data_IF_849156552184
#
_entry.id   IF_849156552184
#
_cell.length_a   1.000
_cell.length_b   1.000
_cell.length_c   1.000
_cell.angle_alpha   90.00
_cell.angle_beta   90.00
_cell.angle_gamma   90.00
#
_symmetry.space_group_name_H-M   'P 1'
#
loop_
_entity.id
_entity.type
_entity.pdbx_description
1 polymer ?
#
# COMPACT_ATOMS: atom_id res chain seq x y z
N UNK A 1 -58.72 7.59 13.89
CA UNK A 1 -58.62 8.75 13.06
C UNK A 1 -57.30 10.11 13.43
N UNK A 2 -56.44 10.10 13.01
CA UNK A 2 -55.37 11.57 12.55
C UNK A 2 -54.12 10.88 12.17
N UNK A 3 -54.13 11.05 10.59
CA UNK A 3 -54.00 11.22 9.37
C UNK A 3 -53.06 12.35 9.77
N UNK A 4 -52.05 12.53 9.95
CA UNK A 4 -51.00 13.98 10.08
C UNK A 4 -50.13 13.77 9.16
N UNK A 5 -49.75 14.25 7.78
CA UNK A 5 -48.82 14.41 7.30
C UNK A 5 -47.91 13.30 7.16
N UNK A 6 -47.74 13.18 5.76
CA UNK A 6 -46.15 12.39 5.46
C UNK A 6 -45.28 13.14 5.36
N UNK A 7 -44.38 13.73 6.48
CA UNK A 7 -43.22 14.21 7.52
C UNK A 7 -42.07 13.83 5.97
N UNK A 8 -41.54 14.65 5.17
CA UNK A 8 -40.27 14.13 4.83
C UNK A 8 -39.56 13.14 5.02
N UNK A 9 -39.02 11.66 4.13
CA UNK A 9 -37.98 11.19 5.17
C UNK A 9 -37.24 11.59 4.96
N UNK A 10 -36.05 11.18 6.28
CA UNK A 10 -34.73 11.90 6.18
C UNK A 10 -33.61 11.71 5.28
N UNK A 11 -33.88 10.26 5.01
CA UNK A 11 -32.86 9.56 3.45
C UNK A 11 -33.04 10.40 2.49
N UNK A 12 -34.26 10.87 1.97
CA UNK A 12 -34.64 11.81 0.95
C UNK A 12 -33.99 13.33 1.27
N UNK A 13 -34.42 13.56 2.65
CA UNK A 13 -33.88 14.63 3.20
C UNK A 13 -31.84 15.29 3.46
N UNK A 14 -31.33 14.02 3.80
CA UNK A 14 -29.96 14.21 3.85
C UNK A 14 -28.73 13.72 2.60
N UNK A 15 -30.00 12.83 1.14
CA UNK A 15 -29.67 12.38 0.20
C UNK A 15 -28.98 13.46 -0.59
N UNK A 16 -29.18 15.08 -0.68
CA UNK A 16 -28.63 16.56 -1.06
C UNK A 16 -27.75 17.23 -0.31
N UNK A 17 -26.40 17.41 -1.06
CA UNK A 17 -25.24 17.72 -0.10
C UNK A 17 -25.18 19.06 0.42
N UNK A 18 -25.66 19.78 -0.27
CA UNK A 18 -26.09 21.18 -0.35
C UNK A 18 -27.65 21.37 1.43
N UNK A 19 -28.20 20.06 1.85
CA UNK A 19 -28.82 20.14 2.91
C UNK A 19 -27.84 19.20 3.79
N UNK A 20 -26.96 18.60 3.43
CA UNK A 20 -26.05 18.06 4.33
C UNK A 20 -25.12 19.52 4.81
N UNK A 21 -24.73 19.97 4.25
CA UNK A 21 -24.18 21.33 4.54
C UNK A 21 -24.53 22.46 5.18
N UNK A 22 -26.22 22.54 5.39
CA UNK A 22 -27.35 23.33 6.08
C UNK A 22 -27.01 22.55 7.47
N UNK A 23 -26.99 21.37 7.42
CA UNK A 23 -27.50 20.91 8.89
C UNK A 23 -25.65 20.70 9.51
N UNK A 24 -24.72 21.17 8.94
CA UNK A 24 -23.25 21.21 9.35
C UNK A 24 -23.31 22.34 9.78
N UNK A 25 -23.31 23.71 9.12
CA UNK A 25 -24.05 24.92 9.85
C UNK A 25 -24.92 24.93 10.79
N UNK A 26 -25.43 24.68 11.00
CA UNK A 26 -26.26 24.38 12.20
C UNK A 26 -25.80 23.62 13.34
N UNK A 27 -24.62 22.89 13.43
CA UNK A 27 -24.44 21.96 14.66
C UNK A 27 -23.65 22.95 15.32
N UNK A 28 -22.94 24.06 14.35
CA UNK A 28 -21.67 24.43 14.98
C UNK A 28 -22.24 26.08 15.42
N UNK A 29 -24.00 25.75 15.79
CA UNK A 29 -24.17 27.11 16.68
C UNK A 29 -25.43 26.94 16.69
N UNK A 30 -25.96 27.71 18.16
CA UNK A 30 -27.09 27.12 18.55
C UNK A 30 -28.38 27.82 17.75
N UNK A 31 -28.20 28.25 17.24
CA UNK A 31 -29.08 28.95 15.83
C UNK A 31 -28.82 30.42 15.33
N UNK A 32 -29.16 29.99 13.91
CA UNK A 32 -28.62 30.89 12.51
C UNK A 32 -29.80 31.60 12.20
N UNK A 33 -29.68 33.09 11.48
CA UNK A 33 -30.61 33.57 11.01
C UNK A 33 -30.36 32.89 9.49
N UNK A 34 -31.29 33.38 8.33
CA UNK A 34 -31.61 32.74 6.99
C UNK A 34 -30.35 33.33 6.18
N UNK A 35 -29.78 34.40 6.38
CA UNK A 35 -29.15 36.02 5.91
C UNK A 35 -27.34 35.15 6.12
N UNK A 36 -27.63 35.01 7.57
CA UNK A 36 -25.88 34.14 7.46
C UNK A 36 -25.77 32.51 7.10
N UNK A 37 -26.68 31.98 6.61
CA UNK A 37 -27.06 30.61 6.10
C UNK A 37 -27.26 30.75 5.00
N UNK A 38 -27.66 31.66 4.04
CA UNK A 38 -27.49 32.20 2.36
C UNK A 38 -26.19 32.80 2.19
N UNK A 39 -25.69 33.41 3.23
CA UNK A 39 -24.21 33.63 2.63
C UNK A 39 -22.96 32.84 2.18
N UNK A 40 -23.56 31.37 2.98
CA UNK A 40 -22.92 30.60 3.30
C UNK A 40 -22.97 29.76 1.12
N UNK A 41 -23.77 30.35 0.23
CA UNK A 41 -23.69 29.01 -0.95
C UNK A 41 -23.88 30.62 -1.79
N UNK A 42 -23.94 29.97 -3.09
CA UNK A 42 -23.81 30.88 -4.51
C UNK A 42 -24.93 31.17 -4.92
N UNK A 43 -25.68 30.56 -3.95
CA UNK A 43 -27.28 30.22 -4.79
C UNK A 43 -28.16 31.66 -3.93
N UNK A 44 -29.31 31.97 -4.23
CA UNK A 44 -30.10 32.93 -3.83
C UNK A 44 -31.19 32.69 -2.41
N UNK A 45 -31.52 33.37 -1.88
CA UNK A 45 -32.15 33.31 -0.59
C UNK A 45 -33.11 32.32 -0.96
N UNK A 46 -34.09 32.57 -1.73
CA UNK A 46 -35.23 31.63 -2.14
C UNK A 46 -34.98 29.99 -2.34
N UNK A 47 -33.52 29.80 -2.64
CA UNK A 47 -33.36 28.31 -3.06
C UNK A 47 -32.60 27.53 -1.50
N UNK A 48 -31.89 28.45 -0.73
CA UNK A 48 -31.62 27.87 0.55
C UNK A 48 -33.06 27.81 1.41
N UNK A 49 -33.70 28.84 1.24
CA UNK A 49 -35.09 28.72 1.85
C UNK A 49 -36.01 27.39 1.33
N UNK A 50 -36.27 26.90 0.01
CA UNK A 50 -36.39 25.89 -0.10
C UNK A 50 -36.03 24.67 0.58
N UNK A 51 -34.49 24.83 0.73
CA UNK A 51 -34.00 23.24 1.43
C UNK A 51 -34.32 23.06 2.78
N UNK A 52 -34.27 24.75 3.23
CA UNK A 52 -34.46 24.66 5.03
C UNK A 52 -36.07 24.25 4.95
N UNK A 53 -36.94 24.45 4.73
CA UNK A 53 -38.45 23.80 4.03
C UNK A 53 -38.49 22.43 4.20
N UNK A 54 -37.53 21.37 3.37
CA UNK A 54 -37.17 20.17 3.12
C UNK A 54 -37.02 19.71 4.29
N UNK A 55 -35.72 19.92 4.84
CA UNK A 55 -35.23 19.97 6.42
C UNK A 55 -36.01 20.00 7.45
N UNK A 56 -37.53 21.00 7.72
CA UNK A 56 -38.40 21.14 8.41
C UNK A 56 -39.08 19.87 8.47
N UNK A 57 -39.31 20.05 6.76
CA UNK A 57 -40.63 19.12 6.81
C UNK A 57 -40.12 17.48 7.71
N UNK A 58 -38.89 17.56 7.31
CA UNK A 58 -38.00 15.93 7.86
C UNK A 58 -37.48 16.05 9.54
N UNK A 59 -38.35 16.93 10.03
CA UNK A 59 -38.16 17.35 11.37
C UNK A 59 -36.61 17.69 11.42
N UNK A 60 -35.85 17.82 10.46
CA UNK A 60 -34.28 17.83 10.70
C UNK A 60 -33.49 19.23 11.73
N UNK A 61 -34.87 20.52 11.25
CA UNK A 61 -34.71 21.86 11.11
C UNK A 61 -35.75 22.49 11.92
N UNK A 62 -35.55 22.85 13.04
CA UNK A 62 -36.97 23.94 13.46
C UNK A 62 -36.83 25.17 13.33
N UNK A 63 -37.18 26.06 13.13
CA UNK A 63 -37.51 27.44 12.92
C UNK A 63 -38.22 28.09 14.09
N UNK A 64 -37.77 29.63 14.07
CA UNK A 64 -38.77 30.15 15.09
C UNK A 64 -38.41 32.11 14.59
N UNK A 65 -39.53 32.69 15.07
CA UNK A 65 -39.67 34.48 14.40
C UNK A 65 -38.72 35.15 15.28
N UNK A 66 -37.75 35.77 15.56
CA UNK A 66 -36.92 36.62 16.30
C UNK A 66 -36.98 38.22 15.33
N UNK A 67 -37.84 39.55 16.06
CA UNK A 67 -37.96 40.45 15.28
C UNK A 67 -38.33 40.38 13.84
N UNK A 68 -38.07 40.78 12.77
CA UNK A 68 -37.88 40.65 11.57
C UNK A 68 -37.18 39.44 10.57
N UNK A 69 -36.58 38.70 11.19
CA UNK A 69 -35.67 37.26 10.96
C UNK A 69 -36.22 36.25 11.41
N UNK A 70 -36.11 34.95 10.62
CA UNK A 70 -36.18 33.55 11.01
C UNK A 70 -35.26 33.06 11.20
N UNK A 71 -35.05 32.35 12.33
CA UNK A 71 -33.96 31.60 13.16
C UNK A 71 -33.99 30.05 12.82
N UNK A 72 -32.81 29.33 12.91
CA UNK A 72 -33.12 27.77 11.96
C UNK A 72 -32.22 27.15 13.35
N UNK A 73 -32.39 26.23 13.68
CA UNK A 73 -31.82 25.53 14.62
C UNK A 73 -32.26 23.66 14.08
N UNK A 74 -30.78 22.91 14.29
CA UNK A 74 -30.37 21.65 14.17
C UNK A 74 -31.51 20.72 15.51
N UNK A 75 -32.28 20.22 14.58
CA UNK A 75 -33.04 18.66 15.37
C UNK A 75 -32.20 17.48 14.94
N UNK A 76 -31.55 17.01 15.57
CA UNK A 76 -30.77 16.10 14.86
C UNK A 76 -31.27 14.83 15.67
N UNK A 77 -32.25 14.71 16.05
CA UNK A 77 -33.10 13.48 16.65
C UNK A 77 -33.10 12.42 15.07
N UNK A 78 -34.04 13.09 14.06
CA UNK A 78 -34.32 12.34 13.24
C UNK A 78 -32.90 11.18 12.14
N UNK A 79 -31.86 12.22 12.86
CA UNK A 79 -30.65 10.95 12.07
C UNK A 79 -30.09 9.73 12.75
N UNK A 80 -30.81 9.86 13.72
CA UNK A 80 -30.68 8.17 14.74
C UNK A 80 -31.35 7.60 13.30
N UNK A 81 -32.31 7.16 12.99
CA UNK A 81 -32.50 6.34 11.95
C UNK A 81 -31.49 5.98 10.92
N UNK A 82 -30.43 6.73 10.20
CA UNK A 82 -29.70 6.38 9.42
C UNK A 82 -28.92 5.98 10.56
N UNK A 83 -28.25 6.56 11.44
CA UNK A 83 -27.43 5.89 12.69
C UNK A 83 -27.33 4.30 12.82
N UNK A 84 -28.72 3.83 13.16
CA UNK A 84 -29.61 2.73 13.48
C UNK A 84 -29.23 2.15 11.70
N UNK A 85 -29.58 2.39 10.84
CA UNK A 85 -29.52 1.89 9.75
C UNK A 85 -28.55 1.13 8.91
N UNK A 86 -27.27 2.26 9.36
CA UNK A 86 -25.89 2.19 9.19
C UNK A 86 -24.94 0.93 9.95
N UNK A 87 -25.10 0.92 11.53
CA UNK A 87 -24.78 0.06 12.24
C UNK A 87 -25.27 -1.15 12.05
N UNK A 88 -25.99 -1.94 11.48
CA UNK A 88 -26.15 -2.92 11.01
C UNK A 88 -25.39 -3.03 9.81
N UNK A 89 -24.64 -2.28 8.83
CA UNK A 89 -23.83 -2.73 7.95
C UNK A 89 -22.29 -2.59 8.70
N UNK A 90 -22.04 -1.76 9.27
CA UNK A 90 -20.93 -1.54 10.15
C UNK A 90 -19.97 -3.12 10.65
N UNK A 91 -20.71 -4.22 10.70
CA UNK A 91 -20.28 -5.41 10.85
C UNK A 91 -19.87 -6.34 9.95
N UNK A 92 -20.06 -5.75 8.51
CA UNK A 92 -19.28 -6.32 7.46
C UNK A 92 -18.09 -5.93 7.00
N UNK A 93 -17.76 -4.45 7.32
CA UNK A 93 -16.91 -3.18 7.28
C UNK A 93 -15.87 -3.76 8.15
N UNK A 94 -16.40 -4.34 9.68
CA UNK A 94 -15.11 -4.47 10.23
C UNK A 94 -14.80 -6.40 10.15
N UNK A 95 -15.57 -7.30 9.62
CA UNK A 95 -15.20 -8.56 9.49
C UNK A 95 -14.04 -8.44 7.95
N UNK A 96 -14.51 -7.48 7.26
CA UNK A 96 -13.79 -7.16 5.41
C UNK A 96 -12.24 -6.60 6.01
N UNK A 97 -11.80 -5.65 7.04
CA UNK A 97 -10.97 -4.91 7.38
C UNK A 97 -10.18 -5.92 8.05
N UNK A 98 -10.83 -6.63 9.12
CA UNK A 98 -9.85 -7.50 9.50
C UNK A 98 -9.47 -8.82 8.83
N UNK A 99 -10.47 -9.06 7.89
CA UNK A 99 -9.86 -10.04 6.86
C UNK A 99 -8.73 -9.29 5.80
N UNK A 100 -8.54 -8.19 5.45
CA UNK A 100 -7.89 -7.51 4.41
C UNK A 100 -6.24 -7.33 5.27
N UNK A 101 -6.60 -7.19 6.55
CA UNK A 101 -5.19 -6.91 7.74
C UNK A 101 -4.50 -8.57 8.07
N UNK A 102 -5.74 -9.34 7.80
CA UNK A 102 -4.67 -10.34 8.35
C UNK A 102 -3.82 -10.95 6.65
N UNK A 103 -4.51 -10.97 5.35
CA UNK A 103 -3.52 -11.17 4.33
C UNK A 103 -2.52 -10.21 4.09
N UNK A 104 -2.49 -8.94 4.57
CA UNK A 104 -1.53 -8.18 4.80
C UNK A 104 -0.20 -8.80 5.79
N UNK A 105 -0.61 -9.18 6.37
CA UNK A 105 -0.12 -9.61 7.46
C UNK A 105 0.92 -10.75 7.36
N UNK A 106 0.47 -11.46 6.33
CA UNK A 106 0.49 -12.55 5.73
C UNK A 106 1.77 -12.24 5.09
N UNK A 107 1.28 -11.19 4.11
CA UNK A 107 2.23 -10.55 3.31
C UNK A 107 3.60 -9.99 3.22
N UNK A 108 3.27 -9.45 4.62
CA UNK A 108 4.38 -9.12 5.21
C UNK A 108 4.99 -9.67 6.11
N UNK A 109 4.65 -10.82 6.81
CA UNK A 109 5.74 -11.72 7.35
C UNK A 109 6.58 -12.65 6.31
N UNK A 110 5.57 -13.20 5.10
CA UNK A 110 6.77 -13.73 3.93
C UNK A 110 7.76 -12.55 3.22
N UNK A 111 7.82 -11.32 3.75
CA UNK A 111 8.95 -10.41 3.48
C UNK A 111 9.87 -10.32 4.36
N UNK A 112 10.17 -11.04 4.88
CA UNK A 112 11.92 -11.42 5.41
C UNK A 112 12.77 -11.43 4.69
N UNK A 113 13.30 -10.30 4.32
CA UNK A 113 14.43 -10.12 3.24
C UNK A 113 15.99 -10.19 3.57
N UNK A 114 16.72 -11.36 3.26
CA UNK A 114 18.14 -10.42 3.13
C UNK A 114 18.44 -9.45 2.23
N UNK A 115 18.86 -8.34 2.95
CA UNK A 115 19.33 -7.17 2.09
C UNK A 115 20.88 -6.83 2.23
N UNK A 116 21.69 -6.57 1.35
CA UNK A 116 22.98 -6.98 1.39
C UNK A 116 23.31 -5.47 0.54
N UNK A 117 24.19 -4.36 0.53
CA UNK A 117 24.57 -3.44 -0.08
C UNK A 117 26.26 -3.79 -0.50
N UNK A 118 26.61 -3.33 -1.24
CA UNK A 118 28.43 -3.47 -2.20
C UNK A 118 28.42 -2.28 -3.19
N UNK A 119 29.76 -1.82 -2.85
CA UNK A 119 30.24 -0.82 -3.38
C UNK A 119 31.19 -1.17 -4.15
N UNK A 120 31.50 -0.99 -5.47
CA UNK A 120 32.60 -0.92 -6.27
C UNK A 120 33.22 0.23 -7.07
N UNK A 121 34.70 0.76 -7.16
CA UNK A 121 35.27 1.35 -8.34
C UNK A 121 35.75 0.74 -9.51
N UNK A 122 34.72 0.05 -9.75
CA UNK A 122 34.49 -0.31 -11.38
C UNK A 122 33.20 0.04 -11.96
N UNK A 123 33.41 -0.20 -13.35
CA UNK A 123 32.30 0.28 -14.53
C UNK A 123 31.01 -0.77 -14.31
N UNK A 124 29.97 -0.34 -14.23
CA UNK A 124 28.62 -1.43 -14.37
C UNK A 124 28.60 -2.21 -15.05
N UNK A 125 28.88 -2.13 -16.28
CA UNK A 125 28.96 -3.36 -17.37
C UNK A 125 30.48 -4.42 -16.86
N UNK A 126 31.24 -3.88 -15.92
CA UNK A 126 32.46 -4.67 -15.56
C UNK A 126 31.56 -5.60 -14.05
N UNK A 127 30.74 -4.87 -13.31
CA UNK A 127 30.22 -5.41 -12.42
C UNK A 127 29.01 -6.90 -12.98
N UNK A 128 28.34 -5.85 -13.93
CA UNK A 128 26.89 -6.77 -14.66
C UNK A 128 27.76 -8.10 -14.95
N UNK A 129 28.96 -8.37 -15.84
CA UNK A 129 28.84 -9.07 -16.35
C UNK A 129 29.87 -10.26 -15.26
N UNK A 130 30.66 -9.64 -13.94
CA UNK A 130 30.85 -10.50 -13.13
C UNK A 130 29.41 -11.36 -12.39
N UNK A 131 27.91 -10.84 -12.61
CA UNK A 131 26.75 -11.46 -12.22
C UNK A 131 26.41 -12.19 -13.02
N UNK A 132 26.45 -12.07 -14.24
CA UNK A 132 25.77 -12.86 -15.34
C UNK A 132 26.99 -13.83 -16.06
N UNK A 133 28.43 -13.81 -16.07
CA UNK A 133 29.18 -14.61 -17.19
C UNK A 133 28.90 -15.44 -16.08
N UNK A 134 29.33 -16.94 -16.34
CA UNK A 134 28.95 -18.15 -16.28
C UNK A 134 30.35 -18.50 -15.32
N UNK A 135 31.51 -18.23 -15.93
CA UNK A 135 32.90 -18.80 -15.89
C UNK A 135 33.56 -17.47 -14.41
N UNK A 136 32.88 -16.07 -14.41
CA UNK A 136 32.77 -15.63 -13.39
C UNK A 136 32.42 -15.76 -12.49
N UNK A 137 30.88 -16.11 -12.53
CA UNK A 137 29.90 -16.48 -10.96
C UNK A 137 31.29 -17.33 -10.58
N UNK A 138 31.68 -18.52 -11.56
CA UNK A 138 32.50 -19.73 -10.93
C UNK A 138 33.68 -19.67 -10.07
N UNK A 139 34.07 -18.31 -10.05
CA UNK A 139 34.85 -18.19 -9.38
C UNK A 139 34.74 -17.38 -7.76
N UNK A 140 33.47 -16.43 -8.11
CA UNK A 140 33.14 -16.48 -6.36
C UNK A 140 31.83 -16.87 -5.87
N UNK A 141 30.75 -17.69 -6.54
CA UNK A 141 29.89 -18.17 -6.04
C UNK A 141 29.77 -20.02 -6.21
N UNK A 142 29.72 -20.59 -7.56
CA UNK A 142 29.53 -21.58 -7.62
C UNK A 142 30.12 -22.31 -9.12
N UNK A 143 30.48 -23.58 -9.32
CA UNK A 143 29.98 -23.96 -10.55
C UNK A 143 28.28 -23.90 -11.10
N UNK A 144 28.53 -23.17 -12.33
CA UNK A 144 27.22 -22.95 -12.49
C UNK A 144 27.13 -23.15 -14.44
N UNK A 145 26.02 -23.09 -14.56
CA UNK A 145 25.58 -23.39 -16.15
C UNK A 145 24.96 -21.85 -16.48
N UNK A 146 24.59 -21.14 -16.41
CA UNK A 146 24.01 -19.90 -15.33
C UNK A 146 24.13 -19.19 -17.37
N UNK A 147 22.84 -18.39 -17.67
CA UNK A 147 22.80 -17.36 -18.79
C UNK A 147 21.66 -16.48 -18.33
N UNK A 148 22.12 -15.23 -18.83
CA UNK A 148 20.73 -13.89 -18.42
C UNK A 148 20.22 -14.01 -19.27
N UNK A 149 19.21 -14.88 -19.43
CA UNK A 149 18.00 -15.59 -20.20
C UNK A 149 16.65 -15.60 -19.80
N UNK A 150 15.56 -15.13 -19.38
CA UNK A 150 14.66 -15.25 -18.78
C UNK A 150 13.76 -16.40 -18.87
N UNK A 151 13.62 -17.35 -17.59
CA UNK A 151 13.06 -18.46 -17.96
C UNK A 151 14.17 -19.50 -17.94
N UNK A 152 15.91 -18.80 -18.31
CA UNK A 152 16.60 -20.15 -18.31
C UNK A 152 16.74 -20.79 -16.62
N UNK A 153 16.83 -22.22 -17.43
CA UNK A 153 17.15 -22.77 -16.21
C UNK A 153 18.41 -23.64 -15.45
N UNK A 154 18.99 -23.11 -14.65
CA UNK A 154 20.46 -23.47 -14.21
C UNK A 154 20.88 -24.15 -13.03
N UNK A 155 21.64 -24.78 -12.98
CA UNK A 155 22.05 -24.84 -11.39
C UNK A 155 23.43 -24.73 -11.19
N UNK A 156 23.42 -24.06 -9.62
CA UNK A 156 24.36 -24.07 -9.13
C UNK A 156 25.01 -25.15 -7.92
N UNK A 157 26.14 -25.03 -8.24
CA UNK A 157 26.43 -27.02 -7.41
C UNK A 157 27.93 -26.14 -6.84
N UNK A 158 28.05 -27.05 -5.57
CA UNK A 158 28.88 -27.31 -4.48
C UNK A 158 29.53 -28.41 -4.18
N UNK A 159 30.36 -29.23 -4.57
CA UNK A 159 30.54 -30.76 -4.59
C UNK A 159 31.13 -30.77 -3.05
N UNK A 160 31.97 -30.06 -2.66
CA UNK A 160 32.40 -30.22 -1.29
C UNK A 160 31.47 -30.28 -0.24
N UNK A 161 30.32 -29.41 -0.36
CA UNK A 161 29.11 -29.30 0.42
C UNK A 161 27.90 -30.67 0.15
N UNK A 162 28.11 -31.09 -0.96
CA UNK A 162 26.91 -31.81 -1.66
C UNK A 162 25.78 -30.99 -2.05
N UNK A 163 26.18 -29.60 -2.32
CA UNK A 163 24.82 -28.81 -2.14
C UNK A 163 24.40 -28.75 -4.01
N UNK A 164 22.80 -28.28 -4.32
CA UNK A 164 22.51 -28.17 -5.30
C UNK A 164 21.50 -27.12 -5.02
N UNK A 165 22.04 -25.92 -6.00
CA UNK A 165 20.53 -24.51 -5.80
C UNK A 165 20.34 -24.67 -7.04
N UNK A 166 18.98 -24.86 -7.51
CA UNK A 166 18.10 -24.92 -8.61
C UNK A 166 18.18 -23.51 -8.49
N UNK A 167 17.95 -22.68 -9.95
CA UNK A 167 17.95 -21.13 -10.45
C UNK A 167 17.26 -21.43 -11.98
N UNK A 168 16.21 -20.29 -11.63
CA UNK A 168 15.17 -19.98 -12.92
C UNK A 168 15.40 -18.71 -13.05
N UNK A 169 15.94 -17.94 -14.22
CA UNK A 169 16.09 -16.21 -14.17
C UNK A 169 14.57 -15.87 -14.62
N UNK A 170 14.67 -14.84 -13.77
CA UNK A 170 12.89 -14.51 -13.56
C UNK A 170 13.11 -12.88 -14.64
N UNK A 171 14.12 -12.03 -14.14
CA UNK A 171 14.55 -10.38 -14.62
C UNK A 171 15.65 -10.73 -15.31
N UNK A 172 16.02 -9.93 -16.73
CA UNK A 172 17.07 -8.86 -16.94
C UNK A 172 16.58 -8.06 -17.56
N UNK A 173 16.97 -6.95 -17.20
CA UNK A 173 17.45 -5.54 -17.31
C UNK A 173 18.79 -4.94 -17.27
N UNK A 174 19.43 -5.58 -18.90
CA UNK A 174 21.28 -5.26 -18.86
C UNK A 174 21.30 -3.83 -18.92
N UNK A 175 22.24 -3.46 -17.88
CA UNK A 175 23.15 -3.91 -16.98
C UNK A 175 22.37 -3.63 -15.33
N UNK A 176 21.52 -2.68 -15.09
CA UNK A 176 20.68 -2.47 -14.13
C UNK A 176 19.78 -3.37 -13.17
N UNK A 177 19.22 -4.54 -13.36
CA UNK A 177 18.71 -5.50 -12.77
C UNK A 177 18.75 -6.82 -13.27
N UNK A 178 19.03 -7.71 -12.11
CA UNK A 178 18.85 -9.05 -12.41
C UNK A 178 18.28 -10.06 -11.37
N UNK A 179 17.02 -10.95 -11.69
CA UNK A 179 16.47 -11.38 -10.56
C UNK A 179 16.27 -13.19 -10.92
N UNK A 180 16.51 -14.26 -10.02
CA UNK A 180 16.34 -15.53 -10.19
C UNK A 180 15.97 -16.44 -8.98
N UNK A 181 15.14 -17.60 -9.29
CA UNK A 181 14.90 -18.09 -7.95
C UNK A 181 15.84 -19.08 -7.71
N UNK A 182 16.45 -19.26 -6.51
CA UNK A 182 17.40 -19.49 -5.40
C UNK A 182 16.65 -20.68 -4.16
N UNK A 183 16.88 -22.02 -5.10
CA UNK A 183 16.34 -23.45 -4.35
C UNK A 183 17.10 -23.74 -4.10
N UNK A 184 17.35 -24.16 -2.95
CA UNK A 184 18.11 -25.05 -2.23
C UNK A 184 17.53 -26.03 -0.77
N UNK A 185 17.19 -26.58 -0.91
CA UNK A 185 16.07 -27.64 -0.17
C UNK A 185 15.27 -27.38 -0.21
N UNK A 186 14.44 -27.25 1.10
CA UNK A 186 12.91 -26.98 1.43
C UNK A 186 12.45 -25.86 1.27
N UNK A 187 13.11 -24.88 0.76
CA UNK A 187 12.83 -23.02 0.60
C UNK A 187 13.24 -22.67 -0.54
N UNK A 188 12.16 -22.01 -1.44
CA UNK A 188 11.84 -21.08 -2.43
C UNK A 188 12.33 -19.76 -2.30
N UNK A 189 13.30 -19.28 -2.70
CA UNK A 189 13.59 -17.76 -2.42
C UNK A 189 13.93 -17.37 -3.64
N UNK A 190 13.74 -15.96 -4.08
CA UNK A 190 14.00 -15.46 -4.84
C UNK A 190 15.48 -14.48 -4.96
N UNK A 191 16.34 -14.27 -5.40
CA UNK A 191 17.71 -13.22 -5.00
C UNK A 191 17.46 -12.24 -6.27
N UNK A 192 17.83 -10.72 -6.18
CA UNK A 192 17.08 -9.71 -7.21
C UNK A 192 18.78 -9.17 -6.34
N UNK A 193 19.12 -8.91 -7.90
CA UNK A 193 20.38 -7.67 -7.80
C UNK A 193 19.68 -6.44 -8.29
N UNK A 194 20.54 -5.11 -7.78
CA UNK A 194 20.18 -4.08 -8.84
C UNK A 194 21.17 -3.11 -9.00
N UNK A 195 21.59 -2.35 -9.64
CA UNK A 195 22.78 -1.86 -10.13
C UNK A 195 22.83 -0.08 -10.53
N UNK A 196 23.27 0.40 -10.04
CA UNK A 196 23.50 2.21 -10.21
C UNK A 196 24.90 2.59 -10.37
N UNK A 197 25.01 2.97 -11.59
CA UNK A 197 26.47 3.81 -11.64
C UNK A 197 26.37 5.41 -10.97
N UNK A 198 27.36 6.25 -9.81
CA UNK A 198 27.49 6.98 -9.70
C UNK A 198 28.78 7.11 -9.35
N UNK A 199 29.32 8.86 -9.94
CA UNK A 199 30.97 9.27 -9.80
C UNK A 199 31.88 7.96 -10.34
N UNK A 200 31.76 7.53 -10.97
CA UNK A 200 32.75 6.16 -11.19
C UNK A 200 32.54 4.58 -10.32
N UNK A 201 31.75 4.73 -9.34
CA UNK A 201 31.54 4.13 -8.76
C UNK A 201 30.18 3.09 -8.90
N UNK A 202 29.83 2.00 -9.12
CA UNK A 202 29.13 0.98 -8.86
C UNK A 202 28.62 0.76 -8.02
N UNK A 203 27.10 0.89 -7.41
CA UNK A 203 26.47 0.68 -6.12
C UNK A 203 25.71 -0.34 -6.90
N UNK A 204 25.68 -2.29 -6.04
CA UNK A 204 25.28 -2.78 -6.46
C UNK A 204 24.50 -3.71 -4.95
N UNK A 205 23.27 -3.29 -5.15
CA UNK A 205 21.91 -3.91 -3.67
C UNK A 205 21.56 -5.25 -4.46
N UNK A 206 21.91 -5.72 -3.26
CA UNK A 206 21.51 -7.51 -3.34
C UNK A 206 19.69 -7.65 -2.21
N UNK A 207 18.49 -7.99 -2.77
CA UNK A 207 17.97 -8.53 -2.02
C UNK A 207 17.63 -9.68 -2.19
N UNK A 208 17.53 -11.11 -0.89
CA UNK A 208 17.01 -12.05 -1.41
C UNK A 208 15.48 -12.66 -0.27
N UNK A 209 14.26 -12.29 -1.05
CA UNK A 209 13.24 -12.73 -0.18
C UNK A 209 12.95 -14.39 -0.08
N UNK A 210 11.46 -14.14 -0.13
CA UNK A 210 10.63 -15.86 0.77
C UNK A 210 11.15 -16.55 2.28
N UNK A 211 11.77 -15.74 2.73
CA UNK A 211 12.00 -16.67 3.81
C UNK A 211 10.73 -15.98 5.25
N UNK A 212 10.12 -17.03 5.63
CA UNK A 212 9.13 -16.76 6.51
C UNK A 212 9.60 -16.46 8.20
N UNK A 213 10.84 -16.99 8.61
CA UNK A 213 11.54 -16.09 9.79
C UNK A 213 13.04 -16.25 9.76
N UNK A 214 13.50 -15.47 10.97
CA UNK A 214 14.46 -15.46 11.28
C UNK A 214 15.51 -17.02 11.36
N UNK A 215 15.39 -17.81 10.88
CA UNK A 215 15.91 -19.23 10.97
C UNK A 215 17.16 -19.83 10.47
N UNK A 216 17.54 -20.61 10.62
CA UNK A 216 18.91 -20.98 9.49
C UNK A 216 19.54 -20.52 8.47
N UNK A 217 18.12 -21.16 7.66
CA UNK A 217 18.45 -20.54 6.02
C UNK A 217 18.15 -18.72 6.38
N UNK A 218 17.58 -18.19 6.44
CA UNK A 218 17.67 -16.66 6.93
C UNK A 218 19.31 -16.46 6.91
N UNK A 219 19.61 -16.77 8.42
CA UNK A 219 20.93 -16.80 8.65
C UNK A 219 22.05 -16.76 8.09
N UNK A 220 21.92 -18.37 7.14
CA UNK A 220 22.87 -18.48 6.67
C UNK A 220 23.04 -18.09 5.45
N UNK A 221 22.01 -17.64 4.59
CA UNK A 221 21.75 -16.65 3.41
C UNK A 221 22.56 -15.12 3.82
N UNK A 222 22.06 -14.84 4.70
CA UNK A 222 22.69 -13.63 5.29
C UNK A 222 24.24 -13.67 5.43
N UNK A 223 24.56 -14.12 6.12
CA UNK A 223 26.23 -14.17 6.43
C UNK A 223 26.77 -14.98 4.98
N UNK A 224 25.96 -16.17 4.60
CA UNK A 224 26.64 -16.39 2.83
C UNK A 224 26.89 -15.35 1.93
N UNK A 225 26.20 -14.76 1.86
CA UNK A 225 26.03 -13.27 0.64
C UNK A 225 26.93 -12.31 1.65
N UNK A 226 26.96 -12.00 2.60
CA UNK A 226 28.11 -11.22 2.95
C UNK A 226 29.57 -11.41 2.68
N UNK A 227 29.47 -13.02 2.77
CA UNK A 227 31.37 -13.45 2.29
C UNK A 227 31.39 -13.16 0.64
N UNK A 228 30.14 -14.07 0.34
CA UNK A 228 30.32 -13.70 -1.62
C UNK A 228 30.50 -12.25 -2.08
N UNK A 229 30.09 -11.84 -1.11
CA UNK A 229 30.65 -10.23 -1.58
C UNK A 229 31.66 -10.14 -1.67
N UNK A 230 32.48 -10.25 -0.18
CA UNK A 230 33.91 -9.92 -0.30
C UNK A 230 34.57 -10.72 -1.35
N UNK A 231 34.30 -12.00 -1.72
CA UNK A 231 34.98 -12.64 -3.06
C UNK A 231 34.67 -12.20 -4.57
N UNK A 232 33.43 -11.20 -4.57
CA UNK A 232 33.27 -10.98 -5.49
C UNK A 232 33.90 -9.47 -5.66
N UNK A 233 34.80 -8.86 -4.79
CA UNK A 233 35.42 -7.73 -4.65
C UNK A 233 36.92 -7.99 -5.12
N UNK A 234 37.62 -9.14 -4.94
CA UNK A 234 38.61 -9.80 -5.52
C UNK A 234 38.47 -10.27 -7.09
N UNK A 235 37.43 -10.69 -7.10
CA UNK A 235 37.64 -11.18 -8.80
C UNK A 235 37.53 -10.27 -8.99
N UNK A 236 36.34 -8.86 -9.12
CA UNK A 236 36.42 -7.21 -9.81
C UNK A 236 37.65 -6.84 -9.94
N UNK A 237 38.78 -7.18 -8.78
CA UNK A 237 39.89 -6.22 -9.17
C UNK A 237 41.13 -7.02 -9.89
N UNK A 238 40.66 -8.43 -10.39
CA UNK A 238 41.45 -9.56 -10.97
C UNK A 238 41.44 -9.19 -12.40
N UNK A 239 40.08 -8.92 -13.01
CA UNK A 239 39.33 -8.73 -13.87
C UNK A 239 39.87 -6.91 -15.16
#
# INVERSE_FOLDING_TARGET
MNEKNQERDVYVAIADSTRRKLLRLLSDAEELPLHELTAQFQMGRTAVSKHLAILKEAGLVADRKVGRETRYRLNAAPLREIEDWVSFYRKFWDERILLLNQILQEEQKMNLTVSQDFNFKSPINKVWNALTDSDTLTKWIMENNFKPIVGHKSQFRNEQWNLIVDCEVLVVEEPYKLSYTWVGGPINTIVTWTLKQEDGTTYLHLEQTGFEKEDQAFNGAKHGWAKMGEELKKVLEEM
#
